data_IF_823296462695
#
_entry.id   IF_823296462695
#
_cell.length_a   1.000
_cell.length_b   1.000
_cell.length_c   1.000
_cell.angle_alpha   90.00
_cell.angle_beta   90.00
_cell.angle_gamma   90.00
#
_symmetry.space_group_name_H-M   'P 1'
#
loop_
_entity.id
_entity.type
_entity.pdbx_description
1 polymer ?
#
# COMPACT_ATOMS: atom_id res chain seq x y z
N UNK A 1 13.01 -10.64 22.34
CA UNK A 1 12.68 -11.85 21.14
C UNK A 1 11.05 -11.55 21.36
N UNK A 2 10.59 -11.74 21.93
CA UNK A 2 8.91 -11.48 22.63
C UNK A 2 8.41 -10.20 21.24
N UNK A 3 8.82 -9.14 21.51
CA UNK A 3 8.51 -7.95 20.46
C UNK A 3 8.57 -7.68 19.61
N UNK A 4 9.77 -8.65 18.95
CA UNK A 4 10.25 -8.85 17.58
C UNK A 4 9.11 -9.62 16.41
N UNK A 5 8.91 -10.40 17.22
CA UNK A 5 7.83 -11.37 16.00
C UNK A 5 6.42 -10.57 16.11
N UNK A 6 5.88 -10.08 16.98
CA UNK A 6 5.20 -9.04 16.93
C UNK A 6 5.38 -8.29 15.75
N UNK A 7 6.34 -7.50 15.70
CA UNK A 7 6.67 -6.33 15.41
C UNK A 7 6.64 -6.70 13.43
N UNK A 8 7.35 -7.84 13.34
CA UNK A 8 7.06 -8.68 12.12
C UNK A 8 6.02 -9.07 11.63
N UNK A 9 5.12 -9.89 12.59
CA UNK A 9 3.37 -10.10 12.61
C UNK A 9 2.68 -8.89 11.69
N UNK A 10 2.84 -7.48 12.80
CA UNK A 10 2.22 -6.56 12.56
C UNK A 10 2.96 -5.69 10.91
N UNK A 11 3.83 -5.62 10.43
CA UNK A 11 4.01 -5.48 8.56
C UNK A 11 3.52 -6.51 7.84
N UNK A 12 3.58 -7.85 8.79
CA UNK A 12 3.22 -8.46 7.05
C UNK A 12 1.19 -8.84 7.54
N UNK A 13 0.68 -8.32 8.49
CA UNK A 13 -0.62 -8.01 8.67
C UNK A 13 -1.18 -7.33 7.50
N UNK A 14 0.19 -5.99 7.73
CA UNK A 14 -0.22 -4.60 6.79
C UNK A 14 -0.01 -5.71 5.05
N UNK A 15 0.84 -5.96 5.15
CA UNK A 15 1.10 -6.35 3.79
C UNK A 15 0.20 -7.30 3.17
N UNK A 16 -0.54 -8.35 3.55
CA UNK A 16 -1.43 -9.10 3.56
C UNK A 16 -2.43 -8.01 2.88
N UNK A 17 -3.07 -7.68 3.86
CA UNK A 17 -4.13 -6.78 3.40
C UNK A 17 -3.97 -5.54 2.19
N UNK A 18 -3.05 -5.54 2.33
CA UNK A 18 -2.61 -4.43 0.98
C UNK A 18 -2.48 -4.99 -0.04
N UNK A 19 -1.63 -6.81 0.16
CA UNK A 19 -2.03 -7.33 -1.23
C UNK A 19 -3.05 -8.36 -1.66
N UNK A 20 -3.71 -8.30 -0.64
CA UNK A 20 -5.13 -9.20 -0.90
C UNK A 20 -6.71 -7.84 -1.43
N UNK A 21 -6.14 -6.91 -0.55
CA UNK A 21 -7.23 -5.79 -1.27
C UNK A 21 -6.90 -5.61 -2.72
N UNK A 22 -5.61 -4.95 -3.17
CA UNK A 22 -5.47 -4.81 -4.25
C UNK A 22 -5.47 -5.72 -5.35
N UNK A 23 -5.61 -6.86 -5.15
CA UNK A 23 -5.66 -8.30 -6.18
C UNK A 23 -7.15 -8.34 -6.10
N UNK A 24 -7.98 -8.06 -5.09
CA UNK A 24 -9.07 -8.50 -5.53
C UNK A 24 -9.80 -7.50 -5.88
N UNK A 25 -9.50 -6.09 -5.92
CA UNK A 25 -10.09 -5.14 -6.56
C UNK A 25 -10.19 -5.39 -8.17
N UNK A 26 -8.79 -5.31 -8.20
CA UNK A 26 -7.66 -5.70 -9.29
C UNK A 26 -8.85 -6.78 -10.48
N UNK A 27 -8.76 -7.85 -9.70
CA UNK A 27 -9.61 -9.15 -10.36
C UNK A 27 -11.27 -8.81 -10.55
N UNK A 28 -11.67 -8.06 -9.73
CA UNK A 28 -13.36 -7.47 -10.02
C UNK A 28 -13.41 -6.64 -11.29
N UNK A 29 -12.54 -5.48 -10.86
CA UNK A 29 -12.68 -4.57 -12.46
C UNK A 29 -11.85 -5.50 -13.39
N UNK A 30 -11.17 -6.33 -13.44
CA UNK A 30 -10.94 -7.11 -14.61
C UNK A 30 -12.09 -7.83 -15.25
N UNK A 31 -13.14 -8.74 -14.54
CA UNK A 31 -14.06 -9.52 -14.51
C UNK A 31 -15.09 -8.76 -14.94
N UNK A 32 -15.68 -7.32 -14.66
CA UNK A 32 -16.29 -6.28 -14.76
C UNK A 32 -16.11 -5.69 -16.34
N UNK A 33 -14.80 -6.11 -17.04
CA UNK A 33 -13.96 -5.73 -18.54
C UNK A 33 -13.79 -3.73 -18.16
N UNK A 34 -13.69 -3.27 -16.85
CA UNK A 34 -13.21 -1.93 -16.98
C UNK A 34 -11.38 -2.05 -17.12
N UNK A 35 -11.34 -3.13 -16.42
CA UNK A 35 -9.37 -3.12 -16.64
C UNK A 35 -9.44 -4.38 -17.40
N UNK A 36 -8.16 -4.27 -18.48
CA UNK A 36 -7.61 -5.27 -19.33
C UNK A 36 -6.98 -6.01 -18.52
N UNK A 37 -7.03 -7.51 -18.89
CA UNK A 37 -6.32 -8.39 -18.50
C UNK A 37 -4.85 -8.44 -18.41
N UNK A 38 -3.90 -8.01 -17.74
CA UNK A 38 -2.44 -8.30 -18.47
C UNK A 38 -1.91 -7.12 -18.80
N UNK A 39 -2.51 -6.12 -19.47
CA UNK A 39 -2.43 -4.66 -20.11
C UNK A 39 -2.68 -3.58 -19.40
N UNK A 40 -1.64 -2.49 -18.82
CA UNK A 40 -2.57 -1.69 -18.70
C UNK A 40 -2.26 -0.09 -19.12
N UNK A 41 -2.19 -0.63 -20.84
CA UNK A 41 -2.39 0.68 -21.70
C UNK A 41 -3.92 0.67 -21.83
N UNK A 42 -4.69 1.88 -20.60
CA UNK A 42 -5.98 2.11 -21.05
C UNK A 42 -5.63 3.99 -20.56
N UNK A 43 -6.76 4.60 -20.73
CA UNK A 43 -7.32 6.09 -20.52
C UNK A 43 -6.13 6.13 -19.10
N UNK A 44 -5.69 7.69 -19.72
CA UNK A 44 -5.02 8.01 -18.15
C UNK A 44 -6.24 8.07 -16.82
N UNK A 45 -7.20 8.15 -17.05
CA UNK A 45 -8.15 8.65 -15.95
C UNK A 45 -8.53 7.55 -14.90
N UNK A 46 -8.41 6.22 -15.77
CA UNK A 46 -8.76 5.06 -15.24
C UNK A 46 -7.36 4.46 -14.45
N UNK A 47 -6.01 5.25 -14.91
CA UNK A 47 -5.28 5.12 -14.08
C UNK A 47 -5.13 5.57 -13.04
N UNK A 48 -5.63 7.04 -13.02
CA UNK A 48 -5.52 7.82 -11.83
C UNK A 48 -6.79 7.06 -10.89
N UNK A 49 -7.81 6.68 -11.53
CA UNK A 49 -8.69 5.90 -10.42
C UNK A 49 -8.12 4.69 -9.90
N UNK A 50 -7.58 4.04 -11.00
CA UNK A 50 -5.88 2.83 -10.05
C UNK A 50 -5.24 3.09 -8.72
N UNK A 51 -4.39 4.51 -9.22
CA UNK A 51 -3.95 5.03 -8.21
C UNK A 51 -4.72 5.29 -7.03
N UNK A 52 -5.61 5.67 -7.28
CA UNK A 52 -6.94 6.38 -5.75
C UNK A 52 -6.92 5.56 -5.26
N UNK A 53 -7.32 4.54 -5.62
CA UNK A 53 -7.83 2.94 -4.88
C UNK A 53 -6.88 2.70 -3.89
N UNK A 54 -5.91 1.96 -4.88
CA UNK A 54 -4.31 1.63 -4.10
C UNK A 54 -3.71 2.09 -3.24
N UNK A 55 -4.33 3.59 -3.03
CA UNK A 55 -3.64 4.78 -2.01
C UNK A 55 -4.11 4.81 -0.68
N UNK A 56 -5.52 4.54 -1.08
CA UNK A 56 -6.29 4.40 -0.27
C UNK A 56 -6.21 2.86 0.82
N UNK A 57 -5.82 1.90 -0.24
CA UNK A 57 -6.15 0.22 0.56
C UNK A 57 -4.64 0.61 1.07
N UNK A 58 -3.95 1.36 0.88
CA UNK A 58 -2.29 1.21 0.97
C UNK A 58 -2.23 2.07 2.53
N UNK A 59 -2.98 3.17 2.41
CA UNK A 59 -2.97 3.81 3.93
C UNK A 59 -3.66 2.92 4.97
N UNK A 60 -4.34 2.34 4.47
CA UNK A 60 -5.01 1.51 5.62
C UNK A 60 -4.25 0.11 6.20
N UNK A 61 -3.59 -0.53 4.84
CA UNK A 61 -2.90 -1.39 5.62
C UNK A 61 -1.50 -0.68 6.30
N UNK A 62 -0.96 0.40 6.14
CA UNK A 62 -0.04 1.21 6.93
C UNK A 62 -0.82 1.34 8.26
N UNK A 63 -1.47 1.79 8.32
CA UNK A 63 -2.18 2.02 9.43
C UNK A 63 -2.97 0.67 10.35
N UNK A 64 -3.28 -0.23 9.55
CA UNK A 64 -3.55 -1.59 10.43
C UNK A 64 -1.87 -2.27 11.15
N UNK A 65 -0.90 -2.06 10.27
CA UNK A 65 0.48 -2.50 11.23
C UNK A 65 0.90 -1.30 12.22
N UNK A 66 0.43 0.27 11.94
CA UNK A 66 0.82 1.16 12.90
C UNK A 66 0.21 0.63 14.27
N UNK A 67 -0.91 0.13 13.80
CA UNK A 67 -2.10 -0.55 15.20
C UNK A 67 -2.14 -1.62 15.80
N UNK A 68 -0.92 -2.87 14.69
CA UNK A 68 -0.48 -3.90 15.37
C UNK A 68 0.58 -3.88 15.68
N UNK A 69 1.48 -2.53 15.74
CA UNK A 69 2.66 -2.63 16.43
C UNK A 69 2.55 -2.85 17.41
N UNK A 70 3.24 -3.27 18.48
CA UNK A 70 4.22 -3.35 19.90
C UNK A 70 4.63 -2.03 20.48
N UNK A 71 5.97 -1.83 19.50
CA UNK A 71 6.12 -0.65 19.87
C UNK A 71 7.04 0.48 18.79
N UNK A 72 7.26 1.85 18.74
CA UNK A 72 7.25 2.67 18.09
C UNK A 72 6.59 1.97 16.43
N UNK A 73 5.21 2.15 16.21
CA UNK A 73 4.16 2.42 15.17
C UNK A 73 4.31 3.05 13.75
N UNK A 74 4.83 4.05 14.19
CA UNK A 74 5.63 5.30 12.83
C UNK A 74 6.29 4.47 12.45
N UNK A 75 7.20 3.56 13.08
CA UNK A 75 8.55 2.95 12.70
C UNK A 75 8.15 1.96 11.31
N UNK A 76 7.35 0.97 12.06
CA UNK A 76 6.43 -0.07 11.60
C UNK A 76 5.68 0.59 10.02
N UNK A 77 4.86 1.61 10.32
CA UNK A 77 4.23 1.96 9.15
C UNK A 77 4.85 2.70 8.24
N UNK A 78 6.36 2.97 8.08
CA UNK A 78 7.35 3.38 7.34
C UNK A 78 7.68 2.77 6.83
N UNK A 79 8.35 1.35 7.89
CA UNK A 79 9.03 0.25 6.48
C UNK A 79 8.19 -0.03 5.76
N UNK A 80 6.57 -0.42 6.20
CA UNK A 80 5.95 -1.44 5.14
C UNK A 80 5.75 -0.20 3.93
N UNK A 81 5.84 1.04 4.18
CA UNK A 81 5.87 1.88 3.07
C UNK A 81 6.88 2.08 2.07
N UNK A 82 8.14 1.76 3.03
CA UNK A 82 9.53 1.31 1.96
C UNK A 82 9.74 0.48 1.51
N UNK A 83 8.86 -0.69 1.40
CA UNK A 83 8.74 -2.43 0.82
C UNK A 83 7.79 -2.34 0.23
N UNK A 84 6.69 -1.04 0.28
CA UNK A 84 5.93 -0.83 -0.80
C UNK A 84 6.79 -0.14 -2.15
N UNK A 85 7.15 0.59 -1.50
CA UNK A 85 8.44 1.63 -2.36
C UNK A 85 9.32 0.72 -3.70
N UNK A 86 9.43 -0.23 -2.46
CA UNK A 86 11.15 -1.13 -3.24
C UNK A 86 10.06 -2.06 -4.27
N UNK A 87 9.10 -2.88 -4.02
CA UNK A 87 7.99 -3.80 -5.17
C UNK A 87 7.43 -2.91 -5.67
N UNK A 88 6.94 -1.81 -6.33
CA UNK A 88 6.54 -0.77 -7.02
C UNK A 88 8.11 -0.25 -7.97
N UNK A 89 8.96 -0.59 -7.34
CA UNK A 89 10.10 0.28 -7.93
C UNK A 89 10.64 -1.47 -9.25
N UNK A 90 10.48 -2.09 -8.10
CA UNK A 90 10.82 -3.82 -8.38
C UNK A 90 9.80 -3.86 -10.18
N UNK A 91 8.46 -4.00 -9.65
CA UNK A 91 7.71 -3.79 -10.71
C UNK A 91 7.51 -2.88 -11.90
N UNK A 92 8.13 -1.60 -11.51
CA UNK A 92 8.20 -0.28 -12.72
C UNK A 92 9.27 -1.11 -13.59
N UNK A 93 10.60 -2.09 -13.11
CA UNK A 93 11.67 -2.50 -14.24
C UNK A 93 11.01 -3.70 -14.70
N UNK A 94 10.29 -4.60 -14.12
CA UNK A 94 9.76 -6.37 -14.40
C UNK A 94 8.75 -5.72 -15.46
N UNK A 95 8.30 -5.10 -15.75
CA UNK A 95 6.84 -5.01 -15.77
C UNK A 95 6.28 -3.74 -16.46
N UNK A 96 7.66 -2.87 -16.87
CA UNK A 96 7.29 -1.58 -17.22
C UNK A 96 6.83 -1.81 -19.06
N UNK A 97 7.13 -2.89 -19.23
CA UNK A 97 5.98 -3.03 -20.88
C UNK A 97 4.42 -3.20 -20.83
N UNK A 98 4.12 -3.66 -19.64
CA UNK A 98 2.82 -4.05 -19.63
C UNK A 98 1.86 -2.88 -18.71
N UNK A 99 2.09 -1.74 -18.92
CA UNK A 99 1.42 -0.61 -18.47
C UNK A 99 2.62 0.93 -18.60
N UNK A 100 2.19 1.95 -18.77
CA UNK A 100 2.88 2.96 -18.64
C UNK A 100 4.01 3.45 -17.37
N UNK A 101 5.47 3.58 -17.87
CA UNK A 101 5.97 3.47 -16.81
C UNK A 101 5.96 4.33 -15.60
N UNK A 102 5.39 5.46 -15.88
CA UNK A 102 4.59 6.24 -15.10
C UNK A 102 3.78 6.06 -13.72
N UNK A 103 3.23 5.23 -13.96
CA UNK A 103 2.23 4.68 -13.11
C UNK A 103 2.83 3.81 -11.63
N UNK A 104 3.88 2.52 -12.54
CA UNK A 104 4.77 2.30 -11.11
C UNK A 104 5.60 3.26 -10.50
N UNK A 105 6.25 4.62 -11.25
CA UNK A 105 7.04 5.12 -10.34
C UNK A 105 5.85 6.48 -9.57
N UNK A 106 5.09 6.56 -9.74
CA UNK A 106 4.01 7.36 -8.98
C UNK A 106 3.67 6.94 -7.66
N UNK A 107 3.46 5.47 -7.54
CA UNK A 107 3.45 4.15 -6.74
C UNK A 107 4.23 4.11 -5.69
N UNK A 108 5.56 4.14 -6.31
CA UNK A 108 6.84 4.12 -6.04
C UNK A 108 7.13 4.95 -4.49
N UNK A 109 6.76 6.35 -5.67
CA UNK A 109 6.56 7.85 -5.12
C UNK A 109 6.02 7.91 -3.89
N UNK A 110 4.96 7.58 -3.89
CA UNK A 110 3.76 8.02 -3.01
C UNK A 110 3.67 6.51 -1.40
N UNK A 111 4.28 5.66 -1.76
CA UNK A 111 4.45 4.70 -1.30
C UNK A 111 5.10 5.06 0.36
N UNK A 112 6.21 5.64 0.37
CA UNK A 112 6.45 6.65 1.40
C UNK A 112 5.84 7.61 2.32
N UNK A 113 5.19 8.76 1.52
CA UNK A 113 4.06 9.49 2.56
C UNK A 113 3.16 8.84 2.45
N UNK A 114 2.87 7.84 2.14
CA UNK A 114 1.53 7.41 2.79
C UNK A 114 2.16 6.17 3.85
N UNK A 115 2.95 5.55 3.91
CA UNK A 115 3.33 5.07 5.04
C UNK A 115 3.43 6.07 6.29
N UNK A 116 4.12 7.24 6.23
CA UNK A 116 4.39 8.50 7.18
C UNK A 116 2.57 8.65 7.36
N UNK A 117 1.89 8.72 6.43
CA UNK A 117 0.51 9.14 7.26
C UNK A 117 -0.42 7.99 7.80
N UNK A 118 -0.10 6.94 7.05
CA UNK A 118 -0.61 5.60 8.17
C UNK A 118 -0.38 5.95 9.57
N UNK A 119 1.19 5.90 9.62
CA UNK A 119 1.39 5.88 11.25
C UNK A 119 1.00 7.06 12.19
N UNK A 120 1.01 8.14 11.21
CA UNK A 120 0.54 9.07 11.76
C UNK A 120 -1.05 9.80 12.15
N UNK A 121 -2.20 9.00 11.67
CA UNK A 121 -3.11 9.06 11.27
C UNK A 121 -3.46 7.99 12.91
N UNK A 122 -2.86 7.10 12.53
CA UNK A 122 -2.65 5.98 13.78
C UNK A 122 -2.51 6.72 15.18
N UNK A 123 -1.30 7.50 15.41
CA UNK A 123 -0.94 8.31 16.51
C UNK A 123 -2.21 9.09 16.83
N UNK A 124 -2.45 9.74 15.63
CA UNK A 124 -3.65 11.30 16.15
C UNK A 124 -4.53 10.67 17.10
N UNK A 125 -5.00 9.11 16.31
CA UNK A 125 -6.33 8.35 17.02
C UNK A 125 -5.92 7.94 18.18
N UNK A 126 -4.70 7.62 18.49
CA UNK A 126 -4.23 6.90 19.49
C UNK A 126 -4.47 7.91 20.70
N UNK A 127 -4.38 9.51 20.74
CA UNK A 127 -3.96 10.49 21.58
C UNK A 127 -5.32 11.28 21.89
N UNK A 128 -6.25 10.83 20.52
CA UNK A 128 -8.00 11.39 20.54
C UNK A 128 -8.41 10.28 21.72
N UNK A 129 -8.39 9.07 21.49
CA UNK A 129 -8.92 8.03 22.12
C UNK A 129 -8.60 7.63 23.72
N UNK A 130 -7.92 8.72 24.14
CA UNK A 130 -7.23 8.97 26.21
C UNK A 130 -8.65 9.54 26.51
N UNK A 131 -9.49 9.41 26.06
CA UNK A 131 -10.87 10.02 27.23
C UNK A 131 -11.66 9.16 27.76
#
# INVERSE_FOLDING_TARGET
MKNTLKSIGAVIAGFIFIGLTHTSIDTILENAGVLPKGNLFVSTWLILFVIGYRAIFSLAGCYITAWLAPNYPMRHSIALGVLGAVLSSIGAITMGNLGPAWYAWTLAVIAIPIGWLGGKLYRRVKLEGVH
#
